data_IF_317524607692
#
_entry.id   IF_317524607692
#
_cell.length_a   1.000
_cell.length_b   1.000
_cell.length_c   1.000
_cell.angle_alpha   90.00
_cell.angle_beta   90.00
_cell.angle_gamma   90.00
#
_symmetry.space_group_name_H-M   'P 1'
#
loop_
_entity.id
_entity.type
_entity.pdbx_description
1 polymer ?
#
# COMPACT_ATOMS: atom_id res chain seq x y z
N UNK A 1 -13.46 -26.12 7.01
CA UNK A 1 -14.43 -25.45 7.88
C UNK A 1 -13.91 -24.40 8.82
N UNK A 2 -13.17 -25.07 9.82
CA UNK A 2 -12.59 -24.48 10.65
C UNK A 2 -11.70 -23.33 10.47
N UNK A 3 -10.89 -23.50 9.55
CA UNK A 3 -9.77 -22.67 9.03
C UNK A 3 -10.28 -21.33 8.30
N UNK A 4 -11.80 -21.16 7.74
CA UNK A 4 -12.08 -20.19 7.22
C UNK A 4 -12.69 -19.50 8.49
N UNK A 5 -13.19 -20.17 9.31
CA UNK A 5 -14.04 -19.43 10.93
C UNK A 5 -12.65 -18.63 11.20
N UNK A 6 -11.39 -19.29 11.40
CA UNK A 6 -10.31 -18.62 12.15
C UNK A 6 -10.05 -17.29 11.39
N UNK A 7 -9.74 -17.81 10.17
CA UNK A 7 -9.18 -16.15 9.36
C UNK A 7 -10.43 -15.23 9.53
N UNK A 8 -11.81 -15.45 9.28
CA UNK A 8 -12.81 -14.31 9.61
C UNK A 8 -13.11 -13.63 11.00
N UNK A 9 -12.56 -15.16 11.99
CA UNK A 9 -12.63 -14.39 13.40
C UNK A 9 -11.16 -13.08 13.57
N UNK A 10 -10.29 -13.54 13.10
CA UNK A 10 -8.79 -12.56 12.95
C UNK A 10 -8.85 -11.34 12.42
N UNK A 11 -9.76 -11.48 11.00
CA UNK A 11 -10.09 -10.25 10.58
C UNK A 11 -10.81 -9.51 11.01
N UNK A 12 -11.77 -9.81 11.88
CA UNK A 12 -12.37 -9.02 12.92
C UNK A 12 -12.05 -8.16 13.98
N UNK A 13 -10.90 -8.85 14.58
CA UNK A 13 -10.16 -8.61 15.42
C UNK A 13 -9.37 -7.19 15.09
N UNK A 14 -8.41 -7.56 13.86
CA UNK A 14 -7.89 -6.68 12.77
C UNK A 14 -8.13 -5.14 13.06
N UNK A 15 -9.75 -5.67 12.51
CA UNK A 15 -10.31 -4.37 11.87
C UNK A 15 -10.89 -3.61 12.78
N UNK A 16 -11.08 -4.17 14.23
CA UNK A 16 -11.36 -4.00 15.36
C UNK A 16 -10.08 -2.68 15.78
N UNK A 17 -8.91 -3.22 15.98
CA UNK A 17 -7.58 -2.55 16.45
C UNK A 17 -7.54 -1.51 15.69
N UNK A 18 -7.00 -1.70 14.38
CA UNK A 18 -6.93 -0.64 13.08
C UNK A 18 -7.82 0.59 13.39
N UNK A 19 -9.13 0.13 13.85
CA UNK A 19 -10.43 1.40 13.63
C UNK A 19 -10.20 1.83 15.09
N UNK A 20 -9.88 1.26 16.56
CA UNK A 20 -9.35 1.91 17.96
C UNK A 20 -8.15 2.62 17.61
N UNK A 21 -6.90 2.46 16.77
CA UNK A 21 -5.83 3.53 16.87
C UNK A 21 -6.12 4.55 15.76
N UNK A 22 -6.85 4.31 14.60
CA UNK A 22 -7.20 5.49 13.49
C UNK A 22 -8.34 6.77 14.53
N UNK A 23 -9.20 5.73 15.52
CA UNK A 23 -10.31 6.66 16.06
C UNK A 23 -9.50 7.69 16.80
N UNK A 24 -8.22 6.92 17.70
CA UNK A 24 -7.35 7.90 18.58
C UNK A 24 -6.53 8.91 17.33
N UNK A 25 -6.53 8.77 16.40
CA UNK A 25 -6.40 10.34 16.17
C UNK A 25 -7.10 11.12 14.86
N UNK A 26 -8.30 10.76 15.14
CA UNK A 26 -9.60 11.26 14.03
C UNK A 26 -9.28 10.86 12.89
N UNK A 27 -9.09 9.15 12.75
CA UNK A 27 -9.35 9.13 11.59
C UNK A 27 -10.35 7.77 10.98
N UNK A 28 -10.77 7.60 9.70
CA UNK A 28 -11.57 6.45 9.56
C UNK A 28 -10.79 5.88 8.69
N UNK A 29 -11.40 4.37 8.29
CA UNK A 29 -10.86 3.30 7.07
C UNK A 29 -11.62 4.02 6.34
N UNK A 30 -10.96 4.58 4.75
CA UNK A 30 -12.08 4.24 3.66
C UNK A 30 -11.33 2.86 2.99
N UNK A 31 -12.48 2.36 2.32
CA UNK A 31 -12.27 0.53 1.95
C UNK A 31 -11.68 0.94 0.31
N UNK A 32 -10.93 0.55 0.44
CA UNK A 32 -10.19 0.13 -1.24
C UNK A 32 -10.99 -1.07 -1.64
N UNK A 33 -11.08 -1.15 -2.80
CA UNK A 33 -11.63 -2.05 -4.13
C UNK A 33 -10.28 -2.87 -3.69
N UNK A 34 -10.60 -4.59 -3.34
CA UNK A 34 -9.76 -5.53 -3.35
C UNK A 34 -8.91 -6.24 -4.50
N UNK A 35 -8.46 -5.49 -5.40
CA UNK A 35 -8.34 -5.29 -7.00
C UNK A 35 -7.12 -6.19 -7.41
N UNK A 36 -6.10 -6.16 -6.26
CA UNK A 36 -4.57 -6.51 -6.20
C UNK A 36 -4.01 -5.75 -6.27
N UNK A 37 -4.57 -3.98 -6.89
CA UNK A 37 -4.06 -2.90 -7.41
C UNK A 37 -3.76 -1.78 -5.53
N UNK A 38 -4.99 -2.30 -4.60
CA UNK A 38 -5.10 -1.71 -3.43
C UNK A 38 -3.95 -1.03 -2.76
N UNK A 39 -2.70 -1.44 -2.65
CA UNK A 39 -1.44 -0.58 -2.40
C UNK A 39 -1.61 1.08 -3.14
N UNK A 40 -1.59 0.63 -4.50
CA UNK A 40 -1.09 1.77 -5.21
C UNK A 40 -2.96 2.90 -5.05
N UNK A 41 -3.82 2.65 -5.09
CA UNK A 41 -5.17 2.48 -5.01
C UNK A 41 -5.17 3.44 -3.49
N UNK A 42 -4.43 2.96 -2.63
CA UNK A 42 -4.95 3.28 -1.12
C UNK A 42 -3.72 4.89 -1.12
N UNK A 43 -2.78 4.55 -1.54
CA UNK A 43 -2.13 5.90 -2.09
C UNK A 43 -1.98 7.12 -2.86
N UNK A 44 -3.18 6.51 -3.78
CA UNK A 44 -3.54 7.46 -5.07
C UNK A 44 -4.81 8.40 -4.58
N UNK A 45 -5.80 7.20 -3.61
CA UNK A 45 -6.70 8.24 -2.61
C UNK A 45 -6.05 9.28 -1.98
N UNK A 46 -5.22 9.07 -1.17
CA UNK A 46 -4.71 10.01 -0.20
C UNK A 46 -3.73 11.12 -0.71
N UNK A 47 -3.75 10.96 -1.84
CA UNK A 47 -3.19 11.89 -3.25
C UNK A 47 -4.34 13.09 -3.75
N UNK A 48 -5.47 12.03 -3.70
CA UNK A 48 -6.50 12.72 -4.40
C UNK A 48 -6.83 13.72 -3.67
N UNK A 49 -7.49 14.79 -4.30
CA UNK A 49 -8.25 16.20 -4.02
C UNK A 49 -9.47 16.44 -4.95
N UNK A 50 -10.15 17.53 -5.06
CA UNK A 50 -11.42 17.82 -5.36
C UNK A 50 -11.12 18.15 -6.68
N UNK A 51 -9.50 18.64 -7.15
CA UNK A 51 -9.19 19.37 -8.19
C UNK A 51 -7.84 18.39 -9.38
N UNK A 52 -8.13 17.29 -8.22
CA UNK A 52 -6.85 16.82 -8.89
C UNK A 52 -6.80 14.96 -8.60
N UNK A 53 -7.54 13.91 -9.40
CA UNK A 53 -7.22 12.73 -9.22
C UNK A 53 -6.11 12.22 -9.88
N UNK A 54 -5.52 11.61 -8.86
CA UNK A 54 -4.78 10.29 -8.99
C UNK A 54 -5.15 8.82 -8.99
N UNK A 55 -4.46 8.13 -9.96
CA UNK A 55 -5.12 6.99 -9.94
C UNK A 55 -4.05 6.10 -9.43
N UNK A 56 -4.62 4.63 -9.63
CA UNK A 56 -3.37 3.37 -9.18
C UNK A 56 -2.17 3.47 -9.99
N UNK A 57 -2.83 3.06 -11.23
CA UNK A 57 -2.04 3.36 -12.65
C UNK A 57 -0.89 4.68 -12.39
N UNK A 58 -1.23 5.69 -12.38
CA UNK A 58 0.03 7.03 -12.25
C UNK A 58 0.96 6.71 -11.09
N UNK A 59 0.70 5.71 -10.19
CA UNK A 59 1.67 5.45 -9.12
C UNK A 59 2.47 4.08 -9.35
N UNK A 60 1.65 3.36 -9.70
CA UNK A 60 2.68 2.24 -10.35
C UNK A 60 3.62 2.30 -11.15
N UNK A 61 3.23 3.22 -12.16
CA UNK A 61 4.54 3.98 -13.22
C UNK A 61 5.41 5.10 -12.43
N UNK A 62 5.20 5.45 -10.87
CA UNK A 62 5.99 6.50 -10.23
C UNK A 62 6.87 5.73 -9.82
N UNK A 63 6.28 4.77 -9.06
CA UNK A 63 7.07 3.20 -8.62
C UNK A 63 7.89 2.21 -9.19
N UNK A 64 7.53 2.26 -10.47
CA UNK A 64 8.72 1.49 -11.44
C UNK A 64 9.92 2.56 -11.81
N UNK A 65 9.66 3.43 -12.64
CA UNK A 65 10.25 4.26 -12.25
C UNK A 65 11.36 4.81 -11.37
N UNK A 66 11.11 4.99 -10.24
CA UNK A 66 11.92 5.30 -9.31
C UNK A 66 12.80 4.21 -8.38
N UNK A 67 12.45 2.64 -8.65
CA UNK A 67 13.04 1.78 -8.74
C UNK A 67 14.05 1.21 -9.66
N UNK A 68 13.39 1.66 -10.87
CA UNK A 68 14.24 1.65 -12.03
C UNK A 68 15.67 2.56 -11.96
N UNK A 69 15.33 3.34 -11.97
CA UNK A 69 16.52 4.37 -11.32
C UNK A 69 17.24 4.54 -10.47
N UNK A 70 16.94 3.75 -9.61
CA UNK A 70 17.66 3.47 -8.12
C UNK A 70 18.10 1.67 -7.96
N UNK A 71 18.49 1.57 -9.30
CA UNK A 71 18.37 0.06 -9.26
C UNK A 71 19.12 -0.50 -7.66
N UNK A 72 20.68 -0.21 -7.94
CA UNK A 72 21.71 -1.21 -6.98
C UNK A 72 21.13 -0.79 -5.20
N UNK A 73 20.10 0.20 -5.19
CA UNK A 73 19.49 0.68 -3.93
C UNK A 73 18.34 -0.22 -3.34
N UNK A 74 17.58 -1.06 -4.55
CA UNK A 74 16.39 -1.98 -4.38
C UNK A 74 16.61 -3.13 -4.45
N UNK A 75 17.76 -3.71 -5.20
CA UNK A 75 17.62 -4.83 -5.74
C UNK A 75 18.10 -5.74 -4.45
N UNK A 76 18.35 -5.72 -3.78
CA UNK A 76 18.94 -6.76 -2.83
C UNK A 76 17.74 -6.90 -2.20
N UNK A 77 16.22 -6.33 -1.79
CA UNK A 77 15.26 -6.28 -1.30
C UNK A 77 13.82 -6.90 -2.47
N UNK A 78 14.26 -7.09 -3.51
CA UNK A 78 13.19 -7.53 -4.32
C UNK A 78 13.12 -8.89 -4.40
N UNK A 79 11.81 -9.29 -4.70
CA UNK A 79 11.47 -11.00 -4.63
C UNK A 79 10.43 -11.32 -5.53
N UNK A 80 10.44 -12.09 -6.59
CA UNK A 80 9.60 -12.41 -7.22
C UNK A 80 8.06 -12.26 -6.20
N UNK A 81 6.95 -13.28 -7.42
CA UNK A 81 5.76 -13.77 -6.67
C UNK A 81 6.11 -14.95 -5.69
N UNK A 82 6.80 -15.98 -6.19
CA UNK A 82 7.79 -16.84 -5.61
C UNK A 82 8.17 -16.69 -4.17
N UNK A 83 8.39 -15.58 -3.90
CA UNK A 83 9.26 -15.27 -2.79
C UNK A 83 11.25 -15.41 -3.28
N UNK A 84 11.26 -15.85 -4.02
CA UNK A 84 12.58 -15.75 -4.80
C UNK A 84 13.22 -14.31 -5.21
N UNK A 85 14.71 -13.90 -4.50
CA UNK A 85 15.14 -12.79 -5.05
C UNK A 85 15.26 -12.57 -6.22
N UNK A 86 14.68 -11.44 -6.95
CA UNK A 86 14.69 -10.78 -8.39
C UNK A 86 16.73 -10.49 -8.39
N UNK A 87 17.40 -10.83 -9.52
CA UNK A 87 18.07 -10.89 -10.15
C UNK A 87 18.37 -9.51 -10.75
N UNK A 88 19.98 -9.41 -11.29
CA UNK A 88 20.11 -8.57 -12.19
C UNK A 88 19.56 -8.66 -14.04
N UNK A 89 19.18 -9.62 -14.14
CA UNK A 89 19.08 -10.04 -15.46
C UNK A 89 17.36 -10.08 -15.49
N UNK A 90 16.78 -10.00 -14.39
CA UNK A 90 15.06 -10.32 -14.38
C UNK A 90 14.86 -8.91 -13.92
N UNK A 91 15.89 -7.68 -13.40
CA UNK A 91 15.25 -6.69 -12.71
C UNK A 91 14.38 -6.07 -13.91
N UNK A 92 14.90 -5.67 -15.22
CA UNK A 92 14.02 -4.83 -16.40
C UNK A 92 12.61 -5.66 -16.06
N UNK A 93 12.40 -6.74 -16.58
CA UNK A 93 11.02 -7.33 -16.13
C UNK A 93 10.07 -7.42 -15.03
N UNK A 94 10.71 -7.01 -14.09
CA UNK A 94 10.47 -6.69 -12.43
C UNK A 94 9.80 -5.69 -12.84
N UNK A 95 10.46 -4.34 -13.05
CA UNK A 95 10.08 -3.22 -13.05
C UNK A 95 8.98 -3.11 -14.54
N UNK A 96 8.89 -3.71 -15.66
CA UNK A 96 7.67 -3.67 -16.64
C UNK A 96 6.37 -4.20 -15.26
N UNK A 97 6.57 -5.26 -15.14
CA UNK A 97 5.39 -5.86 -13.83
C UNK A 97 5.18 -4.73 -12.90
N UNK A 98 5.86 -4.27 -12.38
CA UNK A 98 5.56 -2.92 -11.74
C UNK A 98 4.10 -2.29 -12.42
N UNK A 99 4.91 -1.64 -13.76
CA UNK A 99 3.95 -0.29 -14.39
C UNK A 99 2.10 -1.27 -14.58
N UNK A 100 1.93 -2.32 -14.90
CA UNK A 100 1.10 -3.11 -15.32
C UNK A 100 0.07 -3.27 -13.93
N UNK A 101 -0.72 -3.13 -14.40
CA UNK A 101 -2.30 -3.08 -13.35
C UNK A 101 -2.26 -4.79 -12.96
N UNK A 102 -2.85 -5.12 -11.71
CA UNK A 102 -2.75 -7.11 -11.31
C UNK A 102 -3.47 -7.83 -12.84
N UNK A 103 -4.67 -6.91 -12.70
CA UNK A 103 -5.88 -7.85 -14.02
C UNK A 103 -4.64 -8.13 -15.07
N UNK A 104 -3.94 -7.17 -15.93
CA UNK A 104 -2.76 -7.24 -16.98
C UNK A 104 -1.60 -7.77 -16.51
N UNK A 105 -1.66 -8.84 -15.75
CA UNK A 105 -0.49 -9.82 -15.32
C UNK A 105 0.29 -9.09 -14.11
N UNK A 106 0.39 -7.55 -13.99
CA UNK A 106 1.31 -7.01 -13.13
C UNK A 106 1.60 -7.53 -11.55
N UNK A 107 3.06 -6.79 -11.39
CA UNK A 107 3.20 -7.22 -9.91
C UNK A 107 2.75 -6.51 -8.39
N UNK A 108 2.23 -7.37 -7.92
CA UNK A 108 1.68 -6.71 -6.11
C UNK A 108 2.66 -5.82 -5.77
N UNK A 109 2.28 -4.61 -4.87
CA UNK A 109 3.30 -4.00 -4.37
C UNK A 109 2.77 -4.27 -2.89
N UNK A 110 4.37 -4.22 -2.58
CA UNK A 110 4.60 -4.20 -0.97
C UNK A 110 5.93 -2.93 -0.77
N UNK A 111 6.81 -3.30 0.17
CA UNK A 111 7.80 -2.66 1.46
C UNK A 111 8.12 -2.06 0.09
N UNK A 112 9.15 -2.22 -0.90
CA UNK A 112 9.81 -1.81 -1.94
C UNK A 112 9.18 -0.70 -2.81
N UNK A 113 7.51 -0.82 -3.09
CA UNK A 113 6.91 0.23 -3.73
C UNK A 113 6.68 1.06 -2.72
N UNK A 114 6.49 0.71 -2.00
CA UNK A 114 6.04 1.90 -0.82
C UNK A 114 7.14 2.80 -0.35
N UNK A 115 8.13 2.32 -0.42
CA UNK A 115 9.81 3.37 -0.32
C UNK A 115 10.13 4.14 -1.32
N UNK A 116 9.82 3.09 -2.96
CA UNK A 116 9.72 4.11 -3.86
C UNK A 116 8.44 5.17 -4.04
N UNK A 117 7.72 4.85 -3.77
CA UNK A 117 6.49 5.77 -3.81
C UNK A 117 6.78 6.81 -2.94
N UNK A 118 7.15 6.53 -1.72
CA UNK A 118 7.64 7.70 -0.39
C UNK A 118 8.69 8.58 -1.01
N UNK A 119 9.51 8.19 -1.91
CA UNK A 119 10.64 8.76 -2.23
C UNK A 119 10.49 9.72 -3.48
N UNK A 120 9.97 9.37 -4.41
CA UNK A 120 8.88 9.72 -5.80
C UNK A 120 8.09 10.55 -5.65
N UNK A 121 7.19 10.63 -4.22
CA UNK A 121 6.23 11.90 -4.04
C UNK A 121 6.94 13.02 -3.03
N UNK A 122 7.99 12.51 -2.15
CA UNK A 122 8.44 13.28 -1.32
C UNK A 122 7.54 13.37 -0.17
N UNK A 123 6.73 12.52 0.40
CA UNK A 123 5.69 11.81 1.19
C UNK A 123 6.04 10.90 2.09
N UNK A 124 6.05 11.22 3.17
CA UNK A 124 6.41 10.45 4.52
C UNK A 124 4.77 9.12 4.21
N UNK A 125 5.20 7.78 4.31
CA UNK A 125 4.44 7.03 3.90
C UNK A 125 3.90 6.39 5.38
N UNK A 126 2.79 6.14 5.98
CA UNK A 126 2.43 5.56 7.45
C UNK A 126 1.39 4.44 7.33
N UNK A 127 1.89 3.09 7.21
CA UNK A 127 0.84 2.30 6.95
C UNK A 127 1.05 1.74 8.47
N UNK A 128 -0.44 1.61 8.99
CA UNK A 128 -0.64 1.03 10.33
C UNK A 128 -1.18 -0.21 10.12
N UNK A 129 -0.51 -0.89 11.14
CA UNK A 129 -1.00 -2.39 10.99
C UNK A 129 -1.73 -2.79 12.25
N UNK A 130 -2.19 -4.14 12.69
CA UNK A 130 -2.73 -4.47 13.93
C UNK A 130 -1.69 -4.54 15.08
N UNK A 131 -2.23 -4.35 15.86
CA UNK A 131 -1.49 -4.09 17.30
C UNK A 131 -0.61 -2.76 17.79
N UNK A 132 -1.05 -2.00 17.09
CA UNK A 132 -0.49 -0.75 17.31
C UNK A 132 1.04 -0.37 16.33
N UNK A 133 1.28 -1.57 15.99
CA UNK A 133 2.47 -1.22 14.59
C UNK A 133 2.08 -0.76 13.79
N UNK A 134 3.13 0.62 13.52
CA UNK A 134 3.38 0.94 11.77
C UNK A 134 4.76 1.14 11.46
N UNK A 135 4.33 0.73 10.43
CA UNK A 135 5.73 0.97 8.99
C UNK A 135 5.57 2.31 8.41
N UNK A 136 6.51 2.80 9.03
CA UNK A 136 6.92 3.98 8.05
C UNK A 136 7.95 3.95 6.58
N UNK A 137 7.61 5.16 5.82
CA UNK A 137 8.69 5.05 4.69
C UNK A 137 8.50 6.57 4.62
N UNK A 138 9.81 6.88 4.42
CA UNK A 138 10.38 8.16 4.09
C UNK A 138 10.20 9.00 5.24
N UNK A 139 11.56 10.32 5.33
CA UNK A 139 11.50 11.22 6.18
C UNK A 139 11.17 12.45 6.17
N UNK A 140 9.91 12.77 5.44
CA UNK A 140 9.52 13.89 4.63
C UNK A 140 8.87 15.11 5.57
N UNK A 141 9.06 15.74 6.72
CA UNK A 141 8.61 16.35 7.45
C UNK A 141 7.91 17.68 7.29
N UNK A 142 8.05 18.04 6.27
CA UNK A 142 7.90 19.71 5.71
C UNK A 142 6.17 19.35 4.90
N UNK A 143 6.05 17.79 4.64
CA UNK A 143 4.72 17.39 3.45
C UNK A 143 3.84 16.54 4.13
N UNK A 144 2.29 17.11 3.95
CA UNK A 144 1.18 16.18 4.72
C UNK A 144 1.65 14.75 4.69
N UNK A 145 1.91 13.87 5.90
CA UNK A 145 1.98 12.59 5.64
C UNK A 145 0.55 11.73 5.15
N UNK A 146 1.03 10.48 4.36
CA UNK A 146 -0.28 9.57 3.65
C UNK A 146 -0.30 8.84 4.77
N UNK A 147 -1.27 8.20 4.86
CA UNK A 147 -1.67 7.45 6.26
C UNK A 147 -2.54 6.13 5.51
N UNK A 148 -2.37 5.35 5.62
CA UNK A 148 -3.26 3.90 4.57
C UNK A 148 -2.92 2.82 5.94
N UNK A 149 -3.20 1.83 5.98
CA UNK A 149 -3.70 0.87 6.92
C UNK A 149 -3.38 -0.89 6.39
N UNK A 150 -2.77 -1.66 6.95
CA UNK A 150 -2.45 -2.90 6.11
C UNK A 150 -3.13 -3.44 6.99
N UNK A 151 -3.64 -4.71 6.40
CA UNK A 151 -5.01 -5.91 7.10
C UNK A 151 -4.52 -7.20 6.17
N UNK A 152 -3.93 -8.26 7.27
CA UNK A 152 -3.49 -9.40 6.84
C UNK A 152 -4.58 -10.70 6.82
N UNK A 153 -5.58 -10.47 7.47
CA UNK A 153 -6.37 -11.67 7.82
C UNK A 153 -8.23 -10.54 7.36
N UNK A 154 -8.21 -9.34 6.93
CA UNK A 154 -9.17 -9.18 6.94
C UNK A 154 -10.22 -9.46 5.19
N UNK A 155 -9.24 -9.92 4.41
CA UNK A 155 -10.34 -9.87 3.35
C UNK A 155 -10.16 -11.29 2.96
N UNK A 156 -10.73 -12.04 2.00
CA UNK A 156 -10.38 -13.55 1.40
C UNK A 156 -9.36 -13.81 0.67
N UNK A 157 -8.56 -12.88 0.19
CA UNK A 157 -7.58 -12.65 -0.60
C UNK A 157 -5.80 -12.48 0.13
N UNK A 158 -6.02 -12.58 1.44
CA UNK A 158 -5.09 -12.12 2.54
C UNK A 158 -4.80 -10.84 2.61
N UNK A 159 -3.84 -10.51 2.26
CA UNK A 159 -3.03 -9.20 2.66
C UNK A 159 -3.78 -7.91 1.53
N UNK A 160 -4.05 -6.89 2.25
CA UNK A 160 -4.92 -5.63 1.43
C UNK A 160 -4.47 -4.74 2.19
N UNK A 161 -4.58 -3.48 1.38
CA UNK A 161 -4.25 -1.54 2.24
C UNK A 161 -5.23 -1.14 1.54
N UNK A 162 -6.26 -0.09 2.95
CA UNK A 162 -6.88 0.48 2.71
C UNK A 162 -6.62 1.98 3.00
N UNK A 163 -7.06 2.96 2.44
CA UNK A 163 -6.68 4.29 2.74
C UNK A 163 -7.07 5.06 4.15
N UNK A 164 -7.03 6.15 4.64
CA UNK A 164 -7.97 6.89 5.76
C UNK A 164 -8.45 8.15 5.31
N UNK A 165 -9.71 8.57 6.10
CA UNK A 165 -10.08 9.55 5.64
C UNK A 165 -10.33 10.42 6.88
N UNK A 166 -10.39 11.51 7.27
CA UNK A 166 -10.52 12.08 8.96
C UNK A 166 -12.02 11.92 9.02
N UNK A 167 -12.08 11.81 10.29
CA UNK A 167 -13.59 10.79 11.06
C UNK A 167 -14.52 12.27 10.68
N UNK A 168 -13.90 13.52 10.78
CA UNK A 168 -15.24 14.69 11.21
C UNK A 168 -15.58 14.82 9.82
N UNK A 169 -14.83 15.07 8.86
CA UNK A 169 -15.42 15.13 7.07
C UNK A 169 -16.75 14.26 6.89
N UNK A 170 -17.61 15.25 6.84
CA UNK A 170 -19.39 14.15 6.58
C UNK A 170 -18.32 14.62 4.61
N UNK A 171 -18.50 13.24 3.94
CA UNK A 171 -18.36 13.01 2.47
C UNK A 171 -19.50 13.41 1.72
N UNK A 172 -19.77 14.99 1.20
CA UNK A 172 -21.04 15.52 0.54
C UNK A 172 -21.40 14.30 -0.44
#
# INVERSE_FOLDING_TARGET
MVFTIIIRFLGRIEKEEITNILGSRGLKIHEIEPDGDCLYNAVAHQLSSSNKKVTGEALRQKAANYIRGNRDEFLPFLSDENGDPIDTFSFDEYCEKIKKSCKDGGQWGGEPELRALSCALERRIEVIQPNGRSAVFGDFEHTKPLIITYHRFAYSLGEHYNSTVDSLKHSY
#
